data_IF_027417690843
#
_entry.id   IF_027417690843
#
_cell.length_a   1.000
_cell.length_b   1.000
_cell.length_c   1.000
_cell.angle_alpha   90.00
_cell.angle_beta   90.00
_cell.angle_gamma   90.00
#
_symmetry.space_group_name_H-M   'P 1'
#
loop_
_entity.id
_entity.type
_entity.pdbx_description
1 polymer ?
#
# COMPACT_ATOMS: atom_id res chain seq x y z
N UNK A 1 -40.09 -22.11 39.83
CA UNK A 1 -39.28 -20.99 40.82
C UNK A 1 -38.16 -21.57 40.45
N UNK A 2 -36.48 -21.16 40.48
CA UNK A 2 -36.71 -20.03 39.81
C UNK A 2 -35.00 -20.44 38.40
N UNK A 3 -35.39 -19.94 37.05
CA UNK A 3 -34.70 -20.54 36.18
C UNK A 3 -33.37 -19.44 36.11
N UNK A 4 -32.59 -19.76 36.49
CA UNK A 4 -30.78 -19.02 36.29
C UNK A 4 -30.95 -18.73 34.79
N UNK A 5 -31.20 -17.26 34.23
CA UNK A 5 -31.09 -16.83 32.95
C UNK A 5 -29.50 -16.36 33.05
N UNK A 6 -28.70 -16.90 32.42
CA UNK A 6 -27.21 -16.95 31.69
C UNK A 6 -27.31 -15.59 31.02
N UNK A 7 -27.54 -14.16 31.57
CA UNK A 7 -26.66 -13.02 30.52
C UNK A 7 -25.87 -13.08 29.81
N UNK A 8 -25.93 -14.00 28.59
CA UNK A 8 -24.89 -13.58 27.75
C UNK A 8 -24.52 -12.34 27.23
N UNK A 9 -24.22 -11.59 27.52
CA UNK A 9 -23.68 -9.50 26.67
C UNK A 9 -22.66 -10.00 25.94
N UNK A 10 -23.96 -10.14 24.65
CA UNK A 10 -23.46 -9.83 23.13
C UNK A 10 -23.04 -8.12 23.06
N UNK A 11 -21.92 -8.49 22.99
CA UNK A 11 -20.76 -7.91 23.08
C UNK A 11 -21.26 -7.32 21.47
N UNK A 12 -22.35 -6.02 21.16
CA UNK A 12 -22.01 -5.60 19.32
C UNK A 12 -20.65 -4.95 18.89
N UNK A 13 -19.92 -5.77 18.54
CA UNK A 13 -19.01 -5.45 17.56
C UNK A 13 -18.84 -3.80 16.99
N UNK A 14 -18.42 -2.86 17.41
CA UNK A 14 -18.64 -2.02 17.22
C UNK A 14 -17.59 -1.59 15.92
N UNK A 15 -18.01 -0.77 14.60
CA UNK A 15 -17.81 -0.75 13.63
C UNK A 15 -16.64 0.02 13.04
N UNK A 16 -15.48 -0.50 13.04
CA UNK A 16 -14.20 0.25 12.89
C UNK A 16 -14.10 1.53 12.22
N UNK A 17 -13.66 2.30 12.55
CA UNK A 17 -13.24 3.46 11.88
C UNK A 17 -12.73 3.62 10.36
N UNK A 18 -13.00 4.09 9.14
CA UNK A 18 -12.05 4.24 8.18
C UNK A 18 -11.47 5.15 8.27
N UNK A 19 -10.62 4.90 7.46
CA UNK A 19 -9.36 6.64 7.45
C UNK A 19 -9.50 6.53 6.11
N UNK A 20 -8.30 7.65 5.66
CA UNK A 20 -7.83 8.22 4.23
C UNK A 20 -6.57 7.85 3.60
N UNK A 21 -5.88 7.60 2.59
CA UNK A 21 -4.75 7.12 2.05
C UNK A 21 -4.27 8.47 2.13
N UNK A 22 -2.75 7.96 1.71
CA UNK A 22 -1.93 9.43 2.00
C UNK A 22 -1.65 9.67 0.28
N UNK A 23 -2.27 9.56 -0.53
CA UNK A 23 -2.80 9.75 -1.67
C UNK A 23 -3.87 10.51 -1.61
N UNK A 24 -4.66 10.47 -1.11
CA UNK A 24 -6.26 11.64 -0.38
C UNK A 24 -5.60 12.25 0.19
N UNK A 25 -4.41 12.30 0.88
CA UNK A 25 -3.99 13.33 1.82
C UNK A 25 -3.24 14.45 0.77
N UNK A 26 -2.51 14.04 -0.26
CA UNK A 26 -1.66 14.49 -0.92
C UNK A 26 -2.89 15.36 -2.01
N UNK A 27 -3.90 14.92 -2.59
CA UNK A 27 -4.65 15.44 -3.24
C UNK A 27 -5.43 16.36 -2.56
N UNK A 28 -5.50 16.69 -1.31
CA UNK A 28 -6.28 17.21 -0.52
C UNK A 28 -5.48 18.77 -0.17
N UNK A 29 -4.35 17.93 -0.05
CA UNK A 29 -3.05 19.43 0.43
C UNK A 29 -2.45 20.07 -1.05
N UNK A 30 -2.88 19.58 -2.10
CA UNK A 30 -2.22 20.07 -3.71
C UNK A 30 -3.67 21.14 -3.81
N UNK A 31 -5.15 20.18 -3.70
CA UNK A 31 -5.78 21.16 -4.09
C UNK A 31 -6.06 22.57 -2.96
N UNK A 32 -5.80 22.31 -2.07
CA UNK A 32 -6.18 23.78 -0.75
C UNK A 32 -4.61 25.26 -1.50
N UNK A 33 -3.81 23.98 -1.52
CA UNK A 33 -2.10 24.55 -2.36
C UNK A 33 -2.71 25.86 -3.37
N UNK A 34 -3.35 24.98 -4.62
CA UNK A 34 -3.59 25.82 -5.67
C UNK A 34 -4.97 26.95 -5.36
N UNK A 35 -5.60 26.46 -4.67
CA UNK A 35 -6.59 27.59 -4.58
C UNK A 35 -6.60 28.94 -3.35
N UNK A 36 -5.41 28.11 -2.35
CA UNK A 36 -4.65 29.58 -1.96
C UNK A 36 -3.88 30.43 -2.92
N UNK A 37 -2.79 29.74 -3.59
CA UNK A 37 -2.26 30.18 -4.32
C UNK A 37 -3.32 31.17 -5.51
N UNK A 38 -4.04 31.06 -6.01
CA UNK A 38 -4.96 31.73 -7.08
C UNK A 38 -6.01 32.59 -6.40
N UNK A 39 -6.07 32.39 -4.83
CA UNK A 39 -7.18 33.23 -4.48
C UNK A 39 -6.91 33.98 -3.44
N UNK A 40 -5.51 33.72 -2.69
CA UNK A 40 -5.26 34.09 -1.41
C UNK A 40 -6.21 33.55 -0.16
N UNK A 41 -7.02 32.17 -0.46
CA UNK A 41 -8.08 31.65 0.60
C UNK A 41 -7.80 30.70 0.31
N UNK A 42 -7.43 29.49 1.11
CA UNK A 42 -7.28 28.03 1.20
C UNK A 42 -8.65 27.17 1.44
N UNK A 43 -8.21 26.23 1.29
CA UNK A 43 -9.78 25.18 1.77
C UNK A 43 -10.36 24.65 2.94
N UNK A 44 -11.09 25.14 3.81
CA UNK A 44 -11.23 24.56 4.76
C UNK A 44 -12.39 24.42 5.53
N UNK A 45 -12.73 23.09 5.32
CA UNK A 45 -12.39 21.96 5.25
C UNK A 45 -12.18 21.90 3.47
N UNK A 46 -11.23 20.44 3.06
CA UNK A 46 -10.96 20.26 1.71
C UNK A 46 -11.91 18.98 1.19
N UNK A 47 -12.74 19.36 0.22
CA UNK A 47 -13.53 18.27 -0.44
C UNK A 47 -12.70 17.50 -1.33
N UNK A 48 -11.97 16.74 -1.40
CA UNK A 48 -11.88 15.57 -2.30
C UNK A 48 -12.63 14.15 -2.95
N UNK A 49 -12.30 14.58 -4.36
CA UNK A 49 -13.05 13.63 -4.88
C UNK A 49 -12.35 12.17 -4.65
N UNK A 50 -12.86 10.94 -4.56
CA UNK A 50 -12.02 9.58 -4.49
C UNK A 50 -12.21 9.01 -5.98
N UNK A 51 -11.35 7.90 -6.49
CA UNK A 51 -11.71 6.90 -7.66
C UNK A 51 -12.63 6.21 -8.05
N UNK A 52 -13.45 5.85 -6.62
CA UNK A 52 -14.97 5.11 -6.87
C UNK A 52 -15.70 7.08 -6.78
N UNK A 53 -16.12 7.56 -6.97
CA UNK A 53 -16.45 8.65 -6.79
C UNK A 53 -17.36 9.43 -5.38
N UNK A 54 -16.92 9.10 -4.42
CA UNK A 54 -16.70 8.99 -2.97
C UNK A 54 -16.24 10.67 -2.44
N UNK A 55 -16.94 11.80 -2.05
CA UNK A 55 -16.59 12.79 -1.87
C UNK A 55 -15.77 12.66 -0.13
N UNK A 56 -14.85 12.95 0.20
CA UNK A 56 -14.48 13.14 1.75
C UNK A 56 -13.97 14.71 1.77
N UNK A 57 -14.09 15.10 3.47
CA UNK A 57 -14.12 16.13 3.85
C UNK A 57 -12.62 16.10 4.68
N UNK A 58 -11.75 16.63 4.23
CA UNK A 58 -10.01 16.78 4.99
C UNK A 58 -9.89 17.79 5.64
N UNK A 59 -9.43 18.16 7.03
CA UNK A 59 -9.36 18.93 7.60
C UNK A 59 -7.88 19.63 7.42
N UNK A 60 -7.64 21.19 6.62
CA UNK A 60 -6.64 22.19 6.63
C UNK A 60 -5.83 21.62 8.26
N UNK A 61 -4.71 21.33 7.63
CA UNK A 61 -3.34 21.55 9.09
C UNK A 61 -2.75 22.85 8.99
N UNK A 62 -1.82 23.17 8.04
CA UNK A 62 -0.86 24.34 7.29
C UNK A 62 -1.77 24.93 5.96
N UNK A 63 -1.51 26.28 6.19
CA UNK A 63 -1.66 26.92 4.62
C UNK A 63 -0.18 28.05 4.90
N UNK A 64 0.32 28.63 3.81
CA UNK A 64 1.27 29.72 3.98
C UNK A 64 1.27 29.88 1.97
N UNK A 65 1.45 31.55 2.12
CA UNK A 65 1.88 31.72 0.55
C UNK A 65 2.94 32.67 0.64
N UNK A 66 3.48 32.48 -0.05
CA UNK A 66 5.34 32.93 0.04
C UNK A 66 5.68 33.49 -1.76
N UNK A 67 5.19 34.83 -1.81
CA UNK A 67 5.52 34.67 -3.41
C UNK A 67 4.76 34.28 -4.09
N UNK A 68 5.30 33.68 -5.36
CA UNK A 68 4.17 32.78 -6.19
C UNK A 68 4.07 30.95 -5.73
N UNK A 69 4.59 30.51 -4.53
CA UNK A 69 4.39 29.12 -3.84
C UNK A 69 3.46 29.53 -2.70
N UNK A 70 2.67 28.35 -3.16
CA UNK A 70 1.42 28.06 -1.84
C UNK A 70 1.95 26.56 -1.27
N UNK A 71 1.77 26.67 0.30
CA UNK A 71 2.18 25.22 0.99
C UNK A 71 0.84 24.83 1.52
N UNK A 72 0.16 23.82 1.32
CA UNK A 72 -0.87 23.47 2.49
C UNK A 72 -0.74 21.83 2.78
N UNK A 73 -0.80 21.54 4.25
CA UNK A 73 -1.06 20.41 4.52
C UNK A 73 -2.01 19.55 5.40
N UNK A 74 -1.84 18.53 5.74
CA UNK A 74 -3.22 17.62 6.18
C UNK A 74 -2.49 16.84 7.05
N UNK A 75 -3.15 16.01 8.04
CA UNK A 75 -2.50 15.39 8.90
C UNK A 75 -3.29 13.99 8.66
N UNK A 76 -2.84 12.97 8.14
CA UNK A 76 -3.39 11.66 7.30
C UNK A 76 -4.17 10.89 9.00
N UNK A 77 -5.40 10.48 8.57
CA UNK A 77 -6.35 9.78 9.56
C UNK A 77 -6.73 8.47 8.95
N UNK A 78 -5.87 7.19 9.50
CA UNK A 78 -5.95 5.84 9.00
C UNK A 78 -7.12 5.41 9.94
N UNK A 79 -7.85 6.19 10.41
CA UNK A 79 -9.13 5.11 10.80
C UNK A 79 -8.46 4.48 12.26
N UNK A 80 -9.28 3.42 12.11
CA UNK A 80 -8.55 2.13 13.57
C UNK A 80 -7.83 1.16 12.81
N UNK A 81 -7.07 1.70 11.66
CA UNK A 81 -5.92 0.84 10.92
C UNK A 81 -4.90 0.86 11.47
N UNK A 82 -4.01 -0.10 12.32
CA UNK A 82 -2.43 0.16 12.69
C UNK A 82 -1.52 0.31 11.59
N UNK A 83 -2.20 1.46 11.03
CA UNK A 83 -0.64 1.98 9.67
C UNK A 83 -0.06 3.19 10.47
N UNK A 84 1.41 2.83 9.70
CA UNK A 84 2.51 3.55 10.24
C UNK A 84 2.55 5.03 9.92
N UNK A 85 1.73 5.64 9.08
CA UNK A 85 1.51 6.46 8.57
C UNK A 85 -0.05 7.38 9.16
N UNK A 86 -0.54 6.36 10.01
CA UNK A 86 -1.08 7.38 10.71
C UNK A 86 -0.47 8.51 11.47
N UNK A 87 -1.33 10.06 11.32
CA UNK A 87 -1.17 11.17 12.29
C UNK A 87 0.18 11.80 11.29
N UNK A 88 1.21 11.32 10.06
CA UNK A 88 1.78 12.00 9.36
C UNK A 88 1.05 13.38 8.59
N UNK A 89 2.21 14.28 8.94
CA UNK A 89 1.54 15.56 8.35
C UNK A 89 2.17 15.29 6.83
N UNK A 90 1.11 15.62 5.68
CA UNK A 90 1.31 15.26 4.08
C UNK A 90 0.93 16.33 3.79
N UNK A 91 1.56 16.80 2.95
CA UNK A 91 1.41 18.46 2.27
C UNK A 91 1.83 18.30 0.62
N UNK A 92 1.77 19.30 0.26
CA UNK A 92 1.93 19.96 -0.97
C UNK A 92 2.75 21.43 -1.26
N UNK A 93 3.58 21.37 -1.60
CA UNK A 93 3.90 22.59 -2.54
C UNK A 93 3.33 23.18 -3.78
N UNK A 94 2.94 24.38 -4.10
CA UNK A 94 2.30 23.92 -5.63
C UNK A 94 2.48 25.60 -5.88
N UNK A 95 3.16 26.00 -7.60
CA UNK A 95 3.53 26.67 -8.21
C UNK A 95 2.90 26.95 -9.59
N UNK A 96 2.50 27.88 -9.98
CA UNK A 96 2.61 27.59 -12.15
C UNK A 96 3.80 28.09 -12.39
N UNK A 97 4.00 27.25 -13.53
CA UNK A 97 5.36 27.10 -14.34
C UNK A 97 5.58 27.93 -15.79
N UNK A 98 4.24 28.36 -15.98
CA UNK A 98 3.47 29.00 -17.45
C UNK A 98 2.58 28.46 -17.98
N UNK A 99 1.99 28.78 -19.06
CA UNK A 99 0.76 28.22 -20.05
C UNK A 99 1.52 26.84 -20.90
N UNK A 100 0.51 26.11 -21.02
CA UNK A 100 1.02 24.68 -21.54
C UNK A 100 -0.19 25.21 -23.08
N UNK A 101 0.26 23.71 -24.13
CA UNK A 101 -0.62 23.73 -25.18
C UNK A 101 -2.02 22.83 -25.07
N UNK A 102 -2.68 23.68 -24.68
CA UNK A 102 -4.07 23.30 -24.08
C UNK A 102 -4.77 22.31 -23.23
N UNK A 103 -3.52 21.23 -22.35
CA UNK A 103 -4.49 20.67 -21.20
C UNK A 103 -3.10 20.38 -20.04
N UNK A 104 -3.94 20.52 -18.39
CA UNK A 104 -3.18 20.99 -17.44
C UNK A 104 -1.74 20.05 -17.48
N UNK A 105 -0.73 20.53 -17.23
CA UNK A 105 0.67 19.58 -17.29
C UNK A 105 0.87 19.26 -15.66
N UNK A 106 1.03 18.25 -15.27
CA UNK A 106 1.72 18.79 -13.60
C UNK A 106 2.94 17.54 -13.60
N UNK A 107 3.82 18.85 -13.48
CA UNK A 107 5.56 18.15 -12.91
C UNK A 107 5.30 17.77 -11.63
N UNK A 108 5.21 16.75 -10.73
CA UNK A 108 5.79 15.81 -9.93
C UNK A 108 7.14 15.64 -9.76
N UNK A 109 7.46 16.29 -8.05
CA UNK A 109 8.59 16.15 -7.38
C UNK A 109 8.30 16.15 -6.12
N UNK A 110 9.59 15.33 -5.69
CA UNK A 110 9.37 14.80 -4.13
C UNK A 110 9.87 15.73 -3.35
N UNK A 111 9.25 16.66 -2.30
CA UNK A 111 9.62 16.62 -1.15
C UNK A 111 9.99 16.35 0.06
N UNK A 112 10.42 16.99 1.33
CA UNK A 112 10.92 16.29 2.29
C UNK A 112 10.05 14.90 3.05
N UNK A 113 10.73 13.35 3.01
CA UNK A 113 10.40 11.95 3.35
C UNK A 113 8.85 11.70 2.33
N UNK A 114 9.37 12.00 1.11
CA UNK A 114 8.52 11.42 -0.25
C UNK A 114 9.63 10.81 -0.87
N UNK A 115 9.67 9.20 -1.39
CA UNK A 115 10.74 8.59 -1.60
C UNK A 115 10.98 8.48 -3.11
N UNK A 116 12.05 8.52 -3.71
CA UNK A 116 12.43 8.16 -4.95
C UNK A 116 12.65 6.52 -4.97
N UNK A 117 12.32 6.22 -6.43
CA UNK A 117 11.74 4.76 -6.83
C UNK A 117 13.19 4.99 -7.87
N UNK A 118 14.29 3.69 -7.12
CA UNK A 118 15.66 3.15 -7.77
C UNK A 118 15.61 1.56 -8.34
N UNK A 119 14.38 0.83 -7.72
CA UNK A 119 14.24 0.18 -8.62
C UNK A 119 13.36 -0.46 -9.75
N UNK A 120 13.41 -0.90 -11.07
CA UNK A 120 12.55 -1.91 -11.77
C UNK A 120 11.56 -2.49 -11.17
N UNK A 121 9.84 -2.34 -11.73
CA UNK A 121 9.03 -3.31 -11.41
C UNK A 121 8.14 -2.66 -10.52
N UNK A 122 8.20 -1.47 -9.84
CA UNK A 122 6.97 -0.13 -9.62
C UNK A 122 6.25 0.09 -10.40
N UNK A 123 4.87 0.52 -10.72
CA UNK A 123 4.21 1.34 -11.51
C UNK A 123 4.60 2.54 -11.93
N UNK A 124 5.69 3.11 -11.03
CA UNK A 124 6.26 4.70 -11.46
C UNK A 124 8.18 4.49 -11.88
N UNK A 125 8.10 4.67 -12.72
CA UNK A 125 9.92 4.71 -13.24
C UNK A 125 10.66 4.77 -12.28
N UNK A 126 12.40 4.14 -12.75
CA UNK A 126 13.14 4.73 -11.89
C UNK A 126 13.80 6.14 -12.04
N UNK A 127 14.05 6.63 -11.04
CA UNK A 127 14.52 8.33 -10.98
C UNK A 127 13.16 9.38 -10.77
N UNK A 128 12.15 8.99 -10.82
CA UNK A 128 11.02 9.56 -10.21
C UNK A 128 10.29 9.45 -8.57
N UNK A 129 9.77 10.48 -8.06
CA UNK A 129 9.07 10.49 -7.10
C UNK A 129 7.80 9.29 -6.73
N UNK A 130 8.34 8.66 -5.39
CA UNK A 130 7.29 7.81 -5.52
C UNK A 130 5.71 7.77 -5.22
N UNK A 131 5.10 8.19 -6.03
CA UNK A 131 3.67 9.06 -6.08
C UNK A 131 2.92 8.22 -7.28
N UNK A 132 1.80 6.96 -6.57
CA UNK A 132 1.68 6.16 -7.76
C UNK A 132 0.86 6.60 -9.25
N UNK A 133 -0.12 6.10 -9.70
CA UNK A 133 -0.45 6.44 -10.66
C UNK A 133 -2.27 6.63 -10.44
N UNK A 134 -2.70 6.44 -9.21
CA UNK A 134 -4.04 6.22 -8.82
C UNK A 134 -3.68 7.52 -7.94
N UNK A 135 -2.47 7.98 -6.91
CA UNK A 135 -2.56 9.39 -6.47
C UNK A 135 -2.17 10.65 -7.79
N UNK A 136 -1.21 10.02 -8.41
CA UNK A 136 -1.15 11.31 -9.43
C UNK A 136 -2.21 11.47 -10.08
N UNK A 137 -2.91 10.51 -10.10
CA UNK A 137 -4.40 10.93 -11.04
C UNK A 137 -5.32 11.75 -10.00
N UNK A 138 -5.48 11.59 -8.83
CA UNK A 138 -6.24 12.67 -7.29
C UNK A 138 -5.59 13.75 -7.50
N UNK A 139 -4.95 13.80 -7.74
CA UNK A 139 -3.61 15.33 -7.59
C UNK A 139 -4.11 16.03 -8.90
N UNK A 140 -4.19 15.26 -9.85
CA UNK A 140 -4.70 16.08 -11.88
C UNK A 140 -6.44 16.32 -11.15
N UNK A 141 -7.17 15.61 -10.74
CA UNK A 141 -8.13 15.67 -10.34
C UNK A 141 -8.67 17.12 -9.56
N UNK A 142 -7.65 17.23 -8.49
CA UNK A 142 -7.85 18.00 -7.58
C UNK A 142 -7.76 19.60 -8.19
N UNK A 143 -6.38 19.61 -9.26
CA UNK A 143 -5.56 20.89 -10.12
C UNK A 143 -6.48 21.34 -10.60
N UNK A 144 -7.45 20.60 -11.65
CA UNK A 144 -8.50 20.87 -12.43
C UNK A 144 -9.76 20.95 -12.06
N UNK A 145 -9.94 20.55 -10.78
CA UNK A 145 -11.17 21.11 -9.84
C UNK A 145 -11.18 22.17 -9.63
N UNK A 146 -9.81 22.99 -9.46
CA UNK A 146 -9.49 24.25 -9.05
C UNK A 146 -9.56 25.41 -9.37
N UNK A 147 -8.51 24.66 -10.97
CA UNK A 147 -8.96 25.58 -12.13
C UNK A 147 -10.08 25.94 -12.51
N UNK A 148 -10.89 25.28 -12.77
CA UNK A 148 -12.17 25.53 -13.27
C UNK A 148 -13.14 25.67 -12.08
N UNK A 149 -12.81 25.84 -11.01
CA UNK A 149 -13.45 26.63 -9.91
C UNK A 149 -13.34 28.16 -10.01
N UNK A 150 -12.11 28.55 -9.91
CA UNK A 150 -11.34 29.53 -10.86
C UNK A 150 -11.45 30.34 -11.95
N UNK A 151 -11.92 29.49 -12.77
CA UNK A 151 -12.09 29.99 -13.99
C UNK A 151 -10.64 30.89 -14.61
N UNK A 152 -9.58 30.02 -13.66
CA UNK A 152 -8.01 30.18 -14.27
C UNK A 152 -7.65 29.42 -15.66
N UNK A 153 -8.25 28.83 -16.32
CA UNK A 153 -8.27 28.29 -17.94
C UNK A 153 -7.23 27.06 -16.90
N UNK A 154 -7.29 25.39 -18.05
CA UNK A 154 -6.80 24.53 -18.27
C UNK A 154 -5.04 24.91 -18.60
N UNK A 155 -5.01 25.40 -18.75
CA UNK A 155 -3.52 25.64 -20.23
C UNK A 155 -2.80 26.13 -19.47
N UNK A 156 -2.57 25.07 -17.90
CA UNK A 156 -1.47 25.35 -16.81
C UNK A 156 -0.42 24.27 -17.13
N UNK A 157 0.81 24.61 -17.11
CA UNK A 157 2.25 23.64 -16.21
C UNK A 157 2.08 23.85 -14.83
N UNK A 158 1.60 22.83 -14.13
CA UNK A 158 1.93 23.37 -12.62
C UNK A 158 2.75 22.19 -11.97
N UNK A 159 3.80 23.00 -11.29
CA UNK A 159 4.61 21.98 -10.34
C UNK A 159 3.55 21.86 -8.76
N UNK A 160 3.84 20.38 -8.62
CA UNK A 160 3.56 19.91 -7.42
C UNK A 160 4.31 19.20 -6.71
N UNK A 161 4.96 19.94 -5.99
CA UNK A 161 6.15 18.91 -4.78
C UNK A 161 5.15 18.59 -3.48
N UNK A 162 5.32 17.36 -3.59
CA UNK A 162 4.32 16.74 -1.86
C UNK A 162 5.53 16.37 -1.23
N UNK A 163 5.07 16.34 0.27
CA UNK A 163 6.00 15.78 1.27
C UNK A 163 5.18 15.11 2.48
N UNK A 164 5.87 14.49 3.24
CA UNK A 164 5.77 14.32 4.53
C UNK A 164 6.89 14.49 5.48
N UNK A 165 6.24 15.00 6.78
CA UNK A 165 7.02 15.22 7.77
C UNK A 165 7.73 14.27 8.00
N UNK A 166 8.34 14.19 8.81
CA UNK A 166 9.45 12.67 8.95
C UNK A 166 9.14 11.41 8.13
N UNK A 167 8.94 11.90 7.04
CA UNK A 167 8.78 10.56 6.02
C UNK A 167 9.89 9.26 5.75
N UNK A 168 11.17 9.80 5.68
CA UNK A 168 12.32 9.55 6.06
C UNK A 168 12.35 8.29 6.91
N UNK A 169 11.99 8.89 8.02
CA UNK A 169 12.09 7.67 9.56
C UNK A 169 10.64 6.91 9.20
N UNK A 170 10.23 7.40 8.85
CA UNK A 170 8.49 6.64 8.60
C UNK A 170 8.77 5.22 7.89
N UNK A 171 9.22 5.55 6.32
CA UNK A 171 9.77 5.07 5.41
C UNK A 171 10.66 3.67 5.85
N UNK A 172 11.46 3.48 6.84
CA UNK A 172 12.60 2.95 7.61
C UNK A 172 11.54 1.56 8.34
N UNK A 173 10.42 1.95 8.74
CA UNK A 173 9.71 1.22 9.13
C UNK A 173 8.26 0.20 8.16
N UNK A 174 9.00 0.71 6.89
CA UNK A 174 7.60 -0.14 5.84
C UNK A 174 8.83 -0.62 4.78
N UNK A 175 7.97 -1.36 3.59
CA UNK A 175 8.58 -1.98 2.96
C UNK A 175 9.30 -1.48 1.86
N UNK A 176 9.39 0.14 1.96
CA UNK A 176 9.73 1.12 0.76
C UNK A 176 11.20 0.49 0.29
N UNK A 177 12.15 0.17 1.36
CA UNK A 177 13.65 0.32 1.05
C UNK A 177 13.59 -1.54 0.14
N UNK A 178 12.77 -2.26 0.86
CA UNK A 178 12.61 -3.43 -0.06
C UNK A 178 12.45 -3.46 -1.20
N UNK A 179 11.38 -2.42 -1.75
CA UNK A 179 10.72 -2.50 -3.09
C UNK A 179 11.40 -1.47 -3.82
N UNK A 180 12.89 -0.64 -3.16
CA UNK A 180 13.53 0.22 -3.87
C UNK A 180 12.70 1.44 -3.93
N UNK A 181 12.30 1.91 -2.80
CA UNK A 181 12.04 3.38 -2.87
C UNK A 181 12.66 3.86 -1.79
N UNK A 182 13.65 4.80 -1.98
CA UNK A 182 14.43 5.51 -0.94
C UNK A 182 13.83 6.61 -0.34
N UNK A 183 14.62 7.47 0.36
CA UNK A 183 14.46 8.67 1.09
C UNK A 183 13.19 8.90 1.69
N UNK A 184 12.40 8.46 1.59
CA UNK A 184 11.08 8.68 1.96
C UNK A 184 9.81 7.55 1.98
N UNK A 185 8.81 7.81 2.01
CA UNK A 185 7.72 7.37 1.52
C UNK A 185 6.82 7.07 0.38
N UNK A 186 5.67 5.96 -0.13
CA UNK A 186 5.12 6.28 -1.18
C UNK A 186 4.18 6.78 -1.37
N UNK A 187 3.69 7.69 -1.90
CA UNK A 187 2.39 8.35 -2.04
C UNK A 187 1.96 6.68 -2.51
N UNK A 188 0.46 6.27 -2.02
CA UNK A 188 -0.13 5.16 -2.39
C UNK A 188 -1.72 5.49 -2.19
N UNK A 189 -2.32 4.30 -2.90
CA UNK A 189 -3.92 4.19 -2.68
C UNK A 189 -4.35 3.94 -3.61
N UNK A 190 -5.35 2.68 -3.92
CA UNK A 190 -5.95 2.72 -5.08
C UNK A 190 -7.49 2.92 -4.79
N UNK A 191 -8.13 2.85 -3.86
CA UNK A 191 -9.58 3.73 -3.47
C UNK A 191 -9.41 4.73 -2.82
N UNK A 192 -8.53 5.31 -2.27
CA UNK A 192 -8.85 6.44 -1.48
C UNK A 192 -8.74 6.76 0.39
N UNK A 193 -8.96 5.17 0.28
CA UNK A 193 -9.33 5.04 1.73
C UNK A 193 -8.50 3.86 2.40
N UNK A 194 -8.28 4.25 4.09
CA UNK A 194 -8.17 3.11 4.54
C UNK A 194 -9.02 2.05 5.18
N UNK A 195 -8.99 0.79 4.63
CA UNK A 195 -10.06 0.07 6.09
C UNK A 195 -9.30 -0.49 6.80
N UNK A 196 -9.88 -0.48 8.32
CA UNK A 196 -9.12 -0.98 9.05
C UNK A 196 -9.00 -2.35 9.07
N UNK A 197 -7.94 -3.39 9.27
CA UNK A 197 -7.13 -4.69 9.24
C UNK A 197 -7.46 -5.43 8.34
N UNK A 198 -7.72 -4.65 6.65
CA UNK A 198 -7.84 -5.32 5.53
C UNK A 198 -6.67 -5.48 5.16
N UNK A 199 -6.92 -7.30 4.53
CA UNK A 199 -6.62 -7.95 3.65
C UNK A 199 -6.24 -7.32 2.08
N UNK A 200 -7.00 -6.45 1.82
CA UNK A 200 -6.69 -5.58 0.42
C UNK A 200 -6.06 -4.51 0.82
N UNK A 201 -4.71 -4.22 1.43
CA UNK A 201 -3.51 -3.43 1.28
C UNK A 201 -2.78 -4.29 1.49
N UNK A 202 -2.38 -5.21 2.58
CA UNK A 202 -1.74 -6.76 2.54
C UNK A 202 -0.83 -7.32 1.24
N UNK A 203 -1.99 -7.58 0.19
CA UNK A 203 -1.98 -7.94 -0.91
C UNK A 203 -1.27 -6.83 -1.84
N UNK A 204 -2.07 -5.90 -1.77
CA UNK A 204 -1.31 -4.88 -3.13
C UNK A 204 0.05 -4.80 -2.65
N UNK A 205 0.35 -4.53 -0.96
CA UNK A 205 1.85 -5.21 -1.09
C UNK A 205 2.46 -6.15 -1.41
N UNK A 206 1.81 -7.12 -1.73
CA UNK A 206 2.29 -8.56 -2.11
C UNK A 206 2.07 -8.22 -3.94
N UNK A 207 1.41 -7.75 -4.39
CA UNK A 207 1.88 -7.24 -5.92
C UNK A 207 2.72 -6.67 -6.36
N UNK A 208 3.13 -5.25 -5.29
CA UNK A 208 4.52 -4.64 -5.61
C UNK A 208 6.01 -5.40 -5.79
N UNK A 209 5.94 -6.09 -4.63
CA UNK A 209 6.89 -7.14 -4.04
C UNK A 209 6.96 -7.98 -5.32
N UNK A 210 6.42 -8.48 -5.64
CA UNK A 210 6.42 -9.95 -6.81
C UNK A 210 6.46 -9.09 -8.23
N UNK A 211 6.31 -7.51 -8.20
CA UNK A 211 6.48 -6.92 -9.46
C UNK A 211 7.88 -6.83 -9.77
N UNK A 212 8.51 -6.54 -8.50
CA UNK A 212 10.06 -6.03 -8.45
C UNK A 212 11.02 -7.41 -8.80
N UNK A 213 10.64 -8.19 -8.00
CA UNK A 213 11.02 -9.52 -7.88
C UNK A 213 10.91 -10.03 -9.32
N UNK A 214 9.81 -9.47 -10.40
CA UNK A 214 10.01 -10.00 -11.41
C UNK A 214 10.67 -8.81 -12.35
N UNK A 215 10.92 -8.01 -12.08
CA UNK A 215 12.10 -6.60 -12.57
C UNK A 215 13.25 -7.14 -12.53
N UNK A 216 13.66 -7.53 -11.08
CA UNK A 216 15.08 -8.88 -10.93
C UNK A 216 14.97 -9.98 -11.84
N UNK A 217 14.38 -10.68 -11.96
CA UNK A 217 14.56 -12.26 -12.64
C UNK A 217 13.31 -13.16 -12.44
N UNK A 218 13.66 -14.07 -13.26
CA UNK A 218 12.53 -14.92 -13.79
C UNK A 218 11.88 -16.12 -12.08
N UNK A 219 13.46 -16.13 -11.25
CA UNK A 219 13.16 -17.57 -9.95
C UNK A 219 12.45 -16.34 -9.00
N UNK A 220 11.66 -16.86 -8.24
CA UNK A 220 10.84 -16.44 -7.47
C UNK A 220 10.81 -17.24 -6.18
N UNK A 221 11.58 -16.88 -4.99
CA UNK A 221 11.12 -17.37 -3.70
C UNK A 221 10.00 -16.17 -2.94
N UNK A 222 8.70 -17.70 -2.63
CA UNK A 222 8.05 -17.24 -1.26
C UNK A 222 7.91 -17.78 0.14
N UNK A 223 8.20 -16.87 0.69
CA UNK A 223 8.32 -16.83 2.15
C UNK A 223 6.95 -16.53 3.18
N UNK A 224 6.75 -17.15 3.84
CA UNK A 224 5.67 -17.06 5.32
C UNK A 224 5.92 -15.85 6.29
N UNK A 225 7.34 -15.34 6.01
CA UNK A 225 8.14 -14.13 7.09
C UNK A 225 8.93 -14.18 7.19
N UNK A 226 9.80 -13.31 7.86
CA UNK A 226 11.35 -13.05 8.45
C UNK A 226 12.18 -13.97 8.55
N UNK A 227 11.80 -15.58 9.59
CA UNK A 227 12.50 -16.64 9.60
C UNK A 227 12.43 -17.32 8.49
N UNK A 228 11.04 -17.85 7.62
CA UNK A 228 11.47 -18.51 6.46
C UNK A 228 12.00 -17.91 5.26
N UNK A 229 11.60 -16.63 4.76
CA UNK A 229 12.86 -15.51 4.49
C UNK A 229 14.21 -15.76 4.53
N UNK A 230 14.59 -15.74 5.58
CA UNK A 230 16.56 -16.05 6.04
C UNK A 230 16.72 -17.06 6.37
N UNK A 231 15.97 -18.03 6.23
CA UNK A 231 16.39 -19.69 5.74
C UNK A 231 16.52 -20.06 4.30
N UNK A 232 15.76 -19.55 3.86
CA UNK A 232 15.83 -19.26 2.25
C UNK A 232 16.75 -18.80 1.98
N UNK A 233 17.25 -17.26 2.11
CA UNK A 233 18.37 -17.03 1.92
C UNK A 233 19.75 -17.71 2.12
N UNK A 234 19.94 -18.24 3.15
CA UNK A 234 20.85 -19.68 3.36
C UNK A 234 20.91 -20.15 2.43
N UNK A 235 20.18 -21.00 1.49
CA UNK A 235 20.29 -21.75 0.84
C UNK A 235 20.52 -21.50 -0.90
N UNK A 236 19.61 -20.48 -0.76
CA UNK A 236 19.81 -19.60 -2.49
C UNK A 236 20.16 -18.35 -2.43
N UNK A 237 22.26 -18.63 -1.87
CA UNK A 237 22.45 -17.32 -1.83
C UNK A 237 23.31 -16.89 -3.43
N UNK A 238 22.52 -17.25 -4.18
CA UNK A 238 22.87 -16.69 -5.33
C UNK A 238 21.57 -15.94 -6.01
N UNK A 239 20.50 -15.67 -5.37
CA UNK A 239 19.34 -15.48 -5.98
C UNK A 239 19.58 -13.97 -4.92
N UNK A 240 19.34 -12.87 -5.87
CA UNK A 240 19.52 -11.60 -5.92
C UNK A 240 17.97 -11.44 -4.52
N UNK A 241 17.90 -10.20 -3.42
CA UNK A 241 17.16 -9.85 -2.34
C UNK A 241 15.59 -10.19 -2.69
N UNK A 242 15.53 -9.47 -4.01
CA UNK A 242 14.76 -9.01 -4.10
C UNK A 242 13.95 -9.98 -4.82
N UNK A 243 14.10 -11.34 -4.76
CA UNK A 243 13.43 -12.39 -5.73
C UNK A 243 12.81 -12.94 -4.29
N UNK A 244 13.03 -12.31 -2.84
CA UNK A 244 11.98 -13.19 -1.83
C UNK A 244 11.70 -12.20 -0.94
N UNK A 245 10.05 -12.86 -1.24
CA UNK A 245 9.12 -12.02 -1.15
C UNK A 245 8.32 -12.59 -0.25
N UNK A 246 7.77 -11.66 0.87
CA UNK A 246 6.78 -12.25 1.90
C UNK A 246 5.60 -12.00 1.96
N UNK A 247 4.52 -13.61 1.80
CA UNK A 247 4.04 -13.11 1.44
C UNK A 247 2.60 -13.47 2.89
N UNK A 248 2.82 -14.28 3.90
CA UNK A 248 2.83 -14.34 5.40
C UNK A 248 1.50 -15.56 5.41
N UNK A 249 0.55 -15.76 5.24
CA UNK A 249 -1.07 -16.42 5.17
C UNK A 249 -1.80 -16.40 3.12
N UNK A 250 -0.95 -15.60 2.64
CA UNK A 250 -1.78 -15.21 1.72
C UNK A 250 -0.97 -16.23 0.36
N UNK A 251 -1.09 -17.07 0.82
CA UNK A 251 -0.02 -18.57 -0.27
C UNK A 251 -1.47 -18.77 -1.59
N UNK A 252 -2.14 -18.77 -1.83
CA UNK A 252 -2.79 -19.12 -3.06
C UNK A 252 -3.20 -17.80 -4.05
N UNK A 253 -3.27 -16.52 -2.90
CA UNK A 253 -3.43 -15.15 -3.80
C UNK A 253 -1.74 -14.95 -4.08
N UNK A 254 -0.42 -15.00 -3.33
CA UNK A 254 1.01 -14.63 -3.82
C UNK A 254 1.05 -16.40 -4.82
N UNK A 255 0.63 -17.27 -5.49
CA UNK A 255 1.11 -17.91 -6.50
C UNK A 255 0.09 -17.54 -7.80
N UNK A 256 -1.26 -17.03 -7.51
CA UNK A 256 -1.95 -16.71 -8.60
C UNK A 256 -1.18 -15.40 -9.26
N UNK A 257 -0.57 -14.81 -8.39
CA UNK A 257 -0.11 -13.33 -8.95
C UNK A 257 0.98 -13.41 -9.78
N UNK A 258 1.78 -15.04 -8.86
CA UNK A 258 3.01 -14.32 -9.69
C UNK A 258 2.85 -15.11 -10.63
N UNK A 259 1.95 -15.81 -11.19
CA UNK A 259 1.53 -17.24 -12.39
C UNK A 259 1.20 -16.07 -13.79
N UNK A 260 0.32 -14.89 -12.85
CA UNK A 260 0.13 -13.78 -13.55
C UNK A 260 0.92 -12.65 -14.48
N UNK A 261 2.03 -12.48 -13.69
CA UNK A 261 3.71 -11.92 -13.72
C UNK A 261 4.29 -12.98 -14.82
N UNK A 262 4.24 -14.06 -14.97
CA UNK A 262 4.78 -14.97 -15.64
C UNK A 262 6.21 -15.24 -15.09
N UNK A 263 5.97 -15.64 -13.92
CA UNK A 263 7.37 -16.72 -12.90
C UNK A 263 7.18 -17.99 -13.76
N UNK A 264 8.42 -18.16 -13.72
CA UNK A 264 8.51 -20.02 -14.07
C UNK A 264 8.87 -20.77 -13.48
N UNK A 265 9.40 -20.16 -12.64
CA UNK A 265 10.05 -20.63 -10.94
C UNK A 265 9.76 -20.50 -10.06
N UNK A 266 8.83 -21.32 -8.93
CA UNK A 266 8.72 -20.42 -7.79
C UNK A 266 8.91 -21.68 -6.25
N UNK A 267 9.91 -21.16 -5.58
CA UNK A 267 10.14 -21.95 -4.36
C UNK A 267 9.85 -21.40 -3.62
N UNK A 268 9.15 -22.06 -2.29
CA UNK A 268 7.95 -22.25 -1.34
C UNK A 268 9.02 -22.18 0.02
N UNK A 269 9.58 -21.34 0.95
CA UNK A 269 10.11 -21.62 2.14
C UNK A 269 9.20 -21.26 3.11
N UNK A 270 8.56 -22.24 4.31
CA UNK A 270 7.61 -22.41 4.93
C UNK A 270 7.84 -22.91 5.62
N UNK A 271 6.67 -22.76 7.04
CA UNK A 271 6.91 -24.10 7.97
C UNK A 271 5.54 -24.98 7.80
N UNK A 272 5.78 -26.14 8.58
CA UNK A 272 5.65 -27.13 8.63
C UNK A 272 3.74 -27.15 8.92
N UNK A 273 3.68 -26.90 9.25
CA UNK A 273 2.40 -26.04 10.14
C UNK A 273 1.63 -25.75 8.90
N UNK A 274 2.20 -24.74 7.95
CA UNK A 274 1.50 -23.86 6.75
C UNK A 274 1.43 -24.50 5.84
N UNK A 275 2.54 -25.47 5.66
CA UNK A 275 2.46 -26.76 4.70
C UNK A 275 1.75 -27.29 4.66
N UNK A 276 0.89 -28.23 5.90
CA UNK A 276 -0.03 -28.84 5.85
C UNK A 276 -1.16 -28.27 5.27
N UNK A 277 -1.57 -27.07 5.97
CA UNK A 277 -2.90 -26.39 5.64
C UNK A 277 -2.57 -26.15 3.87
N UNK A 278 -1.68 -26.04 3.33
CA UNK A 278 -1.75 -25.76 1.93
C UNK A 278 -1.93 -26.86 1.39
N UNK A 279 -1.60 -27.76 1.43
CA UNK A 279 -1.76 -29.48 1.31
C UNK A 279 -3.04 -29.59 1.54
N UNK A 280 -3.55 -29.45 2.70
CA UNK A 280 -5.05 -29.48 2.83
C UNK A 280 -5.98 -28.13 1.36
N UNK A 281 -5.71 -28.19 0.51
CA UNK A 281 -5.84 -26.76 -0.38
C UNK A 281 -7.07 -25.41 0.86
N UNK A 282 -5.76 -25.56 1.61
CA UNK A 282 -6.42 -23.43 2.05
C UNK A 282 -5.62 -22.80 1.37
N UNK A 283 -6.38 -21.90 0.59
CA UNK A 283 -5.75 -20.73 0.10
C UNK A 283 -5.51 -19.64 1.15
N UNK A 284 -5.57 -19.77 2.09
CA UNK A 284 -4.89 -18.19 3.34
C UNK A 284 -4.86 -20.09 4.44
N UNK A 285 -3.87 -19.55 5.35
CA UNK A 285 -3.05 -20.61 5.97
C UNK A 285 -2.92 -19.96 7.34
N UNK A 286 -3.71 -19.09 8.00
CA UNK A 286 -3.88 -18.17 9.12
C UNK A 286 -4.10 -19.36 10.27
N UNK A 287 -3.47 -18.75 11.35
CA UNK A 287 -3.68 -20.12 12.64
C UNK A 287 -5.66 -20.51 12.88
N UNK A 288 -6.62 -18.94 12.62
CA UNK A 288 -7.72 -19.25 12.44
C UNK A 288 -8.36 -20.47 11.57
N UNK A 289 -7.74 -20.47 10.40
CA UNK A 289 -8.58 -20.66 9.14
C UNK A 289 -9.25 -22.03 9.17
N UNK A 290 -8.22 -23.03 10.13
CA UNK A 290 -8.21 -24.62 10.23
C UNK A 290 -7.69 -25.22 11.40
N UNK A 291 -7.81 -25.64 11.98
CA UNK A 291 -7.18 -26.92 12.30
C UNK A 291 -6.18 -27.81 11.36
N UNK A 292 -5.11 -27.97 11.86
CA UNK A 292 -4.60 -28.90 11.33
C UNK A 292 -4.88 -30.39 11.55
N UNK A 293 -5.54 -30.96 10.01
CA UNK A 293 -5.52 -32.27 9.84
C UNK A 293 -4.63 -32.95 9.77
N UNK A 294 -3.93 -33.75 10.57
CA UNK A 294 -2.78 -35.12 10.28
C UNK A 294 -3.28 -36.28 9.21
N UNK A 295 -4.45 -36.07 9.52
CA UNK A 295 -5.38 -37.29 8.82
C UNK A 295 -4.81 -37.19 7.13
N UNK A 296 -5.17 -36.16 6.76
CA UNK A 296 -4.77 -35.75 5.28
C UNK A 296 -4.01 -36.32 4.72
N UNK A 297 -2.59 -35.72 5.91
CA UNK A 297 -1.44 -35.96 5.68
C UNK A 297 -0.96 -37.54 5.35
N UNK A 298 -1.63 -38.50 6.55
CA UNK A 298 -1.04 -40.09 6.73
C UNK A 298 -1.91 -40.52 5.03
N UNK A 299 -3.23 -39.52 4.72
CA UNK A 299 -3.97 -40.51 3.16
C UNK A 299 -2.81 -39.90 1.69
N UNK A 300 -1.84 -39.03 1.97
CA UNK A 300 -1.21 -38.17 1.44
C UNK A 300 0.01 -39.32 1.48
N UNK A 301 0.64 -39.96 2.48
CA UNK A 301 1.73 -40.33 2.49
C UNK A 301 1.64 -41.62 2.16
N UNK A 302 0.39 -42.49 2.34
CA UNK A 302 0.17 -43.79 1.86
C UNK A 302 -0.31 -43.87 0.56
N UNK A 303 -0.63 -42.41 -0.29
CA UNK A 303 -1.02 -42.49 -2.04
C UNK A 303 0.54 -42.29 -2.20
N UNK A 304 1.57 -41.52 -1.65
CA UNK A 304 2.80 -41.58 -1.95
C UNK A 304 3.57 -43.27 -1.86
N UNK A 305 3.12 -44.02 -1.52
CA UNK A 305 3.73 -45.24 -0.86
C UNK A 305 4.74 -44.59 0.38
N UNK A 306 4.45 -43.94 0.88
CA UNK A 306 5.20 -44.52 2.36
C UNK A 306 4.63 -45.50 3.16
N UNK A 307 5.64 -45.72 3.73
CA UNK A 307 5.77 -46.94 4.87
C UNK A 307 4.53 -47.13 5.90
N UNK A 308 3.92 -47.90 6.07
CA UNK A 308 2.76 -48.38 7.67
C UNK A 308 3.51 -47.67 8.85
N UNK A 309 4.79 -47.27 9.02
CA UNK A 309 5.56 -47.47 10.39
C UNK A 309 5.35 -45.35 10.29
N UNK A 310 5.84 -44.78 9.06
CA UNK A 310 5.55 -43.27 8.77
C UNK A 310 4.22 -42.89 8.82
N UNK A 311 3.11 -43.34 8.82
CA UNK A 311 1.92 -43.47 8.42
C UNK A 311 0.86 -43.55 9.78
N UNK A 312 1.47 -44.75 10.43
CA UNK A 312 0.99 -44.59 12.03
C UNK A 312 1.68 -43.73 12.76
N UNK A 313 2.90 -42.76 12.47
CA UNK A 313 3.58 -41.80 13.10
C UNK A 313 3.00 -40.44 12.64
N UNK A 314 2.61 -40.10 11.55
CA UNK A 314 1.70 -39.29 10.89
C UNK A 314 0.42 -38.89 12.33
#
# INVERSE_FOLDING_TARGET
MSTRRSRTKRRRKKKLREGFTTGTAAAAATKSALQLLLTGLPLKPISVTLPEGRVLSVPLRRSLLDGNISLCSVVKDAGDDPDVTHGAEIGARVRILGPTKGNTEIVYKAGEGVGEVTKPGLPVKVGEPAINPVPRQMIQWAVEEVLDACQAGRDKRVEVEVFVTDGETLAKKTLNPRLGVLGGLSILGTSGIVRPLSHQAYKETIEAALSVARAAGNELVLSTGGKSERFARRLLTTLPEECFVQIADFYGFGLKAAAKLGFTKVTHSVFIGKLVKMAMGLHYTHASSANMDLGILREMARKAGGSEELIERL
#
